data_IF_402288653543
#
_entry.id   IF_402288653543
#
_cell.length_a   1.000
_cell.length_b   1.000
_cell.length_c   1.000
_cell.angle_alpha   90.00
_cell.angle_beta   90.00
_cell.angle_gamma   90.00
#
_symmetry.space_group_name_H-M   'P 1'
#
loop_
_entity.id
_entity.type
_entity.pdbx_description
1 polymer ?
#
# COMPACT_ATOMS: atom_id res chain seq x y z
N UNK A 1 24.84 52.93 -28.79
CA UNK A 1 23.83 52.29 -29.51
C UNK A 1 24.81 51.69 -30.65
N UNK A 2 25.14 50.07 -29.72
CA UNK A 2 26.38 49.23 -30.43
C UNK A 2 24.95 47.90 -30.69
N UNK A 3 25.02 47.43 -32.25
CA UNK A 3 23.94 46.56 -32.19
C UNK A 3 25.00 45.39 -32.32
N UNK A 4 24.57 43.92 -32.34
CA UNK A 4 25.25 42.64 -32.18
C UNK A 4 25.57 41.34 -33.75
N UNK A 5 26.25 41.22 -34.06
CA UNK A 5 26.45 40.76 -35.60
C UNK A 5 25.58 39.31 -35.06
N UNK A 6 25.14 38.78 -35.95
CA UNK A 6 24.18 37.61 -36.15
C UNK A 6 25.15 35.86 -35.90
N UNK A 7 24.95 35.33 -35.53
CA UNK A 7 24.85 33.21 -35.20
C UNK A 7 24.67 33.02 -36.34
N UNK A 8 25.94 32.48 -36.98
CA UNK A 8 25.91 31.58 -37.51
C UNK A 8 25.22 29.78 -37.04
N UNK A 9 24.36 29.25 -38.29
CA UNK A 9 23.89 28.36 -37.53
C UNK A 9 24.35 27.19 -38.46
N UNK A 10 25.19 26.39 -37.65
CA UNK A 10 25.90 25.18 -38.31
C UNK A 10 24.68 23.82 -38.18
N UNK A 11 24.39 23.69 -39.54
CA UNK A 11 23.60 22.51 -40.48
C UNK A 11 24.42 21.81 -40.58
N UNK A 12 24.34 20.54 -39.76
CA UNK A 12 25.33 19.39 -40.33
C UNK A 12 24.41 18.07 -40.80
N UNK A 13 24.75 17.92 -42.21
CA UNK A 13 23.98 17.24 -42.84
C UNK A 13 23.81 15.63 -42.50
N UNK A 14 22.65 15.22 -42.39
CA UNK A 14 22.57 13.15 -42.26
C UNK A 14 22.86 12.88 -43.39
N UNK A 15 23.36 11.68 -43.60
CA UNK A 15 24.03 10.97 -44.98
C UNK A 15 22.95 10.31 -44.91
N UNK A 16 22.65 10.15 -46.07
CA UNK A 16 21.50 9.38 -46.78
C UNK A 16 22.25 7.61 -46.97
N UNK A 17 20.84 7.02 -46.01
CA UNK A 17 20.86 5.35 -45.99
C UNK A 17 21.10 4.59 -47.47
N UNK A 18 21.88 3.89 -47.57
CA UNK A 18 21.99 3.10 -48.52
C UNK A 18 21.08 2.02 -48.59
N UNK A 19 19.84 1.29 -49.06
CA UNK A 19 19.17 0.56 -48.32
C UNK A 19 19.64 -0.87 -49.47
N UNK A 20 20.32 -1.79 -48.72
CA UNK A 20 20.78 -3.68 -49.30
C UNK A 20 21.13 -4.23 -48.20
N UNK A 21 20.16 -5.02 -47.97
CA UNK A 21 20.62 -6.27 -47.67
C UNK A 21 21.61 -6.94 -46.51
N UNK A 22 21.18 -7.14 -45.10
CA UNK A 22 21.38 -8.91 -44.66
C UNK A 22 20.02 -9.18 -43.78
N UNK A 23 19.95 -9.99 -43.51
CA UNK A 23 18.66 -10.79 -42.83
C UNK A 23 19.49 -10.82 -41.84
N UNK A 24 18.41 -10.91 -40.21
CA UNK A 24 18.36 -11.16 -38.90
C UNK A 24 17.33 -11.33 -37.88
N UNK A 25 16.06 -11.92 -37.92
CA UNK A 25 15.29 -12.58 -37.03
C UNK A 25 15.71 -12.69 -35.80
N UNK A 26 15.21 -11.54 -35.10
CA UNK A 26 15.92 -11.60 -33.51
C UNK A 26 15.35 -10.99 -32.95
N UNK A 27 14.81 -10.86 -31.55
CA UNK A 27 14.11 -9.65 -30.57
C UNK A 27 14.46 -8.96 -30.42
N UNK A 28 14.16 -7.85 -30.95
CA UNK A 28 14.70 -6.73 -30.67
C UNK A 28 14.28 -6.53 -28.76
N UNK A 29 15.82 -6.26 -28.21
CA UNK A 29 16.23 -6.28 -26.60
C UNK A 29 16.01 -4.72 -26.81
N UNK A 30 14.83 -4.79 -26.05
CA UNK A 30 14.42 -3.56 -25.26
C UNK A 30 15.28 -3.24 -24.16
N UNK A 31 16.23 -2.12 -24.75
CA UNK A 31 17.66 -1.71 -23.57
C UNK A 31 16.85 -1.04 -22.70
N UNK A 32 16.08 -1.49 -21.31
CA UNK A 32 16.56 -0.78 -20.07
C UNK A 32 18.05 -0.01 -20.12
N UNK A 33 17.89 1.29 -20.11
CA UNK A 33 18.88 2.07 -20.03
C UNK A 33 20.21 1.92 -18.79
N UNK A 34 20.14 0.71 -18.57
CA UNK A 34 21.72 0.71 -17.74
C UNK A 34 22.84 1.48 -18.77
N UNK A 35 24.22 1.95 -17.86
CA UNK A 35 25.37 2.04 -18.44
C UNK A 35 25.96 1.23 -18.46
N UNK A 36 26.99 1.41 -19.50
CA UNK A 36 28.02 0.21 -19.95
C UNK A 36 28.91 -0.35 -18.84
N UNK A 37 29.02 -1.53 -18.44
CA UNK A 37 29.98 -1.74 -17.82
C UNK A 37 31.27 -0.70 -17.45
N UNK A 38 31.75 -0.35 -16.43
CA UNK A 38 32.64 0.41 -16.15
C UNK A 38 33.14 0.32 -14.90
N UNK A 39 34.81 0.09 -14.83
CA UNK A 39 35.24 -0.72 -14.41
C UNK A 39 34.77 -2.17 -12.83
N UNK A 40 34.28 -2.11 -12.09
CA UNK A 40 34.05 -3.03 -11.30
C UNK A 40 32.17 -3.35 -11.43
N UNK A 41 31.80 -1.98 -12.14
CA UNK A 41 29.87 -2.49 -12.27
C UNK A 41 29.97 -3.39 -13.62
N UNK A 42 29.36 -4.11 -13.42
CA UNK A 42 28.54 -4.98 -14.45
C UNK A 42 27.05 -5.00 -14.31
N UNK A 43 26.08 -4.61 -15.54
CA UNK A 43 24.53 -4.84 -15.54
C UNK A 43 24.52 -5.53 -15.41
N UNK A 44 24.48 -6.88 -15.08
CA UNK A 44 23.95 -8.38 -15.10
C UNK A 44 23.91 -8.31 -13.80
N UNK A 45 24.25 -7.48 -13.06
CA UNK A 45 24.20 -7.51 -11.63
C UNK A 45 23.25 -6.90 -10.82
N UNK A 46 22.63 -5.32 -12.02
CA UNK A 46 21.68 -4.91 -11.45
C UNK A 46 20.89 -5.58 -10.99
N UNK A 47 19.76 -5.18 -10.41
CA UNK A 47 18.37 -5.90 -9.50
C UNK A 47 17.51 -4.90 -9.08
N UNK A 48 16.70 -4.48 -10.08
CA UNK A 48 16.08 -3.60 -9.29
C UNK A 48 14.62 -4.27 -8.73
N UNK A 49 14.87 -3.79 -7.56
CA UNK A 49 14.39 -4.66 -6.13
C UNK A 49 13.36 -3.05 -5.29
N UNK A 50 12.32 -3.44 -4.87
CA UNK A 50 11.48 -2.32 -3.51
C UNK A 50 12.32 -2.51 -2.85
N UNK A 51 12.43 -1.54 -2.14
CA UNK A 51 13.00 -1.33 -0.44
C UNK A 51 12.27 -1.90 0.52
N UNK A 52 12.88 -3.47 1.27
CA UNK A 52 11.87 -3.88 2.51
C UNK A 52 12.74 -3.74 3.50
N UNK A 53 11.95 -3.49 4.73
CA UNK A 53 12.99 -3.65 5.89
C UNK A 53 11.69 -4.10 7.02
N UNK A 54 12.70 -5.12 8.20
CA UNK A 54 11.81 -5.66 9.12
C UNK A 54 12.75 -5.00 10.34
N UNK A 55 11.70 -4.48 11.44
CA UNK A 55 12.32 -4.29 12.48
C UNK A 55 11.52 -5.32 13.63
N UNK A 56 12.40 -5.37 14.63
CA UNK A 56 11.88 -6.77 16.00
C UNK A 56 12.73 -6.10 16.99
N UNK A 57 12.29 -6.88 18.43
CA UNK A 57 12.24 -6.76 19.30
C UNK A 57 12.46 -8.15 19.87
N UNK A 58 13.89 -8.63 20.76
CA UNK A 58 14.18 -10.05 21.19
C UNK A 58 13.28 -9.72 22.64
N UNK A 59 13.06 -8.72 23.38
CA UNK A 59 12.49 -8.86 24.52
C UNK A 59 10.97 -8.93 24.39
N UNK A 60 10.26 -9.46 23.07
CA UNK A 60 8.87 -9.55 23.31
C UNK A 60 8.11 -8.41 23.52
N UNK A 61 8.49 -7.14 24.81
CA UNK A 61 7.76 -6.23 24.92
C UNK A 61 7.31 -5.13 23.62
N UNK A 62 5.51 -4.93 23.29
CA UNK A 62 5.55 -4.04 22.47
C UNK A 62 5.58 -2.76 23.12
N UNK A 63 6.17 -1.94 22.18
CA UNK A 63 6.48 -0.35 21.98
C UNK A 63 6.66 0.45 20.85
N UNK A 64 6.52 1.69 21.07
CA UNK A 64 6.10 2.47 19.85
C UNK A 64 7.44 2.68 19.04
N UNK A 65 9.03 2.49 19.77
CA UNK A 65 9.97 2.74 19.90
C UNK A 65 10.01 1.53 18.05
N UNK A 66 9.66 0.75 18.05
CA UNK A 66 9.65 -0.39 17.09
C UNK A 66 8.82 0.50 15.76
N UNK A 67 7.61 0.95 15.93
CA UNK A 67 7.05 1.66 15.11
C UNK A 67 7.80 2.74 14.01
N UNK A 68 8.55 3.52 15.00
CA UNK A 68 9.24 4.56 14.87
C UNK A 68 10.60 4.20 13.97
N UNK A 69 11.32 3.30 14.25
CA UNK A 69 12.43 2.85 13.78
C UNK A 69 12.08 2.05 12.26
N UNK A 70 10.67 1.44 12.67
CA UNK A 70 9.98 0.95 11.05
C UNK A 70 10.17 2.05 10.23
N UNK A 71 9.49 3.31 10.56
CA UNK A 71 9.39 4.43 9.77
C UNK A 71 10.49 4.98 9.09
N UNK A 72 11.74 5.03 10.06
CA UNK A 72 12.55 5.81 9.83
C UNK A 72 13.30 4.76 9.07
N UNK A 73 13.14 2.98 9.05
CA UNK A 73 13.95 2.48 7.77
C UNK A 73 12.74 3.03 6.88
N UNK A 74 11.85 3.22 6.39
CA UNK A 74 11.07 3.07 5.43
C UNK A 74 11.59 4.12 4.32
N UNK A 75 11.95 5.80 5.45
CA UNK A 75 12.45 6.92 4.80
C UNK A 75 13.59 6.65 4.27
N UNK A 76 14.43 5.89 4.98
CA UNK A 76 16.00 5.57 4.16
C UNK A 76 15.98 4.82 2.90
N UNK A 77 14.46 4.05 2.61
CA UNK A 77 14.40 3.37 1.50
C UNK A 77 14.14 4.01 0.46
N UNK A 78 13.63 5.51 0.38
CA UNK A 78 13.08 6.00 -0.14
C UNK A 78 13.77 5.98 -1.79
N UNK A 79 15.32 6.11 -1.71
CA UNK A 79 16.25 5.45 -2.89
C UNK A 79 15.62 4.81 -4.35
N UNK A 80 15.04 4.07 -3.08
CA UNK A 80 14.46 2.19 -3.81
C UNK A 80 12.83 2.50 -4.45
N UNK A 81 12.32 3.59 -4.27
CA UNK A 81 11.20 3.76 -4.06
C UNK A 81 10.62 4.40 -5.74
N UNK A 82 9.88 3.46 -6.29
CA UNK A 82 9.42 4.25 -7.61
C UNK A 82 8.52 5.60 -7.61
N UNK A 83 9.08 6.55 -8.21
CA UNK A 83 8.37 8.12 -8.48
C UNK A 83 7.58 7.64 -9.30
N UNK A 84 6.21 8.15 -8.97
CA UNK A 84 5.37 8.43 -9.99
C UNK A 84 5.62 9.50 -10.91
N UNK A 85 4.61 10.01 -11.91
CA UNK A 85 4.62 10.56 -12.75
C UNK A 85 4.55 12.20 -12.47
N UNK A 86 4.31 12.47 -10.96
CA UNK A 86 4.68 13.97 -10.31
C UNK A 86 5.21 13.61 -9.41
N UNK A 87 6.47 14.50 -8.57
CA UNK A 87 6.98 14.66 -7.60
C UNK A 87 6.58 14.14 -6.05
N UNK A 88 5.14 14.29 -6.16
CA UNK A 88 4.07 14.10 -4.49
C UNK A 88 3.71 12.90 -4.97
N UNK A 89 3.75 11.73 -5.98
CA UNK A 89 3.26 10.63 -6.12
C UNK A 89 4.51 9.27 -6.17
N UNK A 90 3.99 8.30 -5.45
CA UNK A 90 5.08 7.24 -5.47
C UNK A 90 4.22 5.92 -5.52
N UNK A 91 4.40 4.75 -6.16
CA UNK A 91 3.75 3.35 -6.45
C UNK A 91 3.05 3.49 -4.96
N UNK A 92 3.68 3.60 -3.71
CA UNK A 92 3.12 3.32 -2.71
C UNK A 92 4.02 2.77 -1.52
N UNK A 93 3.79 2.95 -0.50
CA UNK A 93 4.43 2.54 0.74
C UNK A 93 3.65 1.86 2.17
N UNK A 94 3.99 0.82 2.47
CA UNK A 94 3.34 0.62 4.18
C UNK A 94 4.05 -0.28 4.97
N UNK A 95 3.13 -0.48 6.15
CA UNK A 95 3.73 -1.31 7.39
C UNK A 95 3.13 -2.23 7.66
N UNK A 96 3.23 -3.07 7.90
CA UNK A 96 2.73 -4.58 8.80
C UNK A 96 3.17 -4.07 10.25
N UNK A 97 2.28 -4.88 11.55
CA UNK A 97 2.90 -4.31 12.31
C UNK A 97 1.79 -5.82 13.35
N UNK A 98 1.83 -5.94 14.48
CA UNK A 98 1.13 -6.41 15.17
C UNK A 98 0.24 -5.68 15.52
N UNK A 99 -1.10 -6.30 15.75
CA UNK A 99 -2.02 -4.93 16.26
C UNK A 99 -1.93 -4.34 17.38
N UNK A 100 -2.22 -3.20 17.76
CA UNK A 100 -1.49 -1.94 18.68
C UNK A 100 -2.42 -2.21 19.85
N UNK A 101 -3.27 -2.87 20.70
CA UNK A 101 -4.39 -3.19 21.35
C UNK A 101 -5.02 -1.46 22.37
N UNK A 102 -3.78 -1.51 23.21
CA UNK A 102 -3.71 -0.06 23.52
C UNK A 102 -4.42 0.97 22.62
N UNK A 103 -3.81 1.58 21.28
CA UNK A 103 -4.32 2.16 20.63
C UNK A 103 -5.51 1.78 20.22
N UNK A 104 -5.96 0.99 19.37
CA UNK A 104 -7.32 0.24 19.19
C UNK A 104 -8.26 0.24 20.18
N UNK A 105 -8.14 0.32 21.45
CA UNK A 105 -9.00 0.28 22.38
C UNK A 105 -9.58 1.69 22.58
N UNK A 106 -8.21 2.67 23.07
CA UNK A 106 -8.32 3.88 23.22
C UNK A 106 -9.86 4.42 21.98
N UNK A 107 -8.92 4.38 20.59
CA UNK A 107 -9.71 4.90 19.67
C UNK A 107 -11.67 4.56 18.68
N UNK A 108 -11.63 2.64 19.33
CA UNK A 108 -12.78 2.29 19.90
C UNK A 108 -13.78 2.78 20.64
N UNK A 109 -13.10 3.21 21.55
CA UNK A 109 -14.32 3.79 22.78
C UNK A 109 -14.40 4.98 21.93
N UNK A 110 -13.50 6.10 21.49
CA UNK A 110 -13.88 7.02 20.72
C UNK A 110 -14.57 7.14 19.94
N UNK A 111 -14.83 5.98 19.03
CA UNK A 111 -15.75 6.07 18.04
C UNK A 111 -16.90 4.84 18.53
N UNK A 112 -17.01 4.99 20.27
CA UNK A 112 -18.39 4.78 20.79
C UNK A 112 -19.09 2.68 20.85
N UNK A 113 -17.72 2.12 20.34
CA UNK A 113 -17.46 0.49 20.87
C UNK A 113 -16.92 -0.22 21.69
N UNK A 114 -16.95 -0.93 22.59
CA UNK A 114 -15.84 -1.71 23.41
C UNK A 114 -15.13 -2.79 22.90
N UNK A 115 -14.12 -2.97 22.81
CA UNK A 115 -13.51 -4.23 22.63
C UNK A 115 -13.14 -5.65 23.06
N UNK A 116 -13.65 -6.58 22.74
CA UNK A 116 -12.97 -7.74 23.81
C UNK A 116 -11.75 -7.82 24.11
N UNK A 117 -11.23 -8.72 24.80
CA UNK A 117 -9.97 -8.71 24.78
C UNK A 117 -8.66 -9.44 24.03
N UNK A 118 -7.52 -8.82 23.90
CA UNK A 118 -6.68 -9.12 23.25
C UNK A 118 -6.68 -10.42 22.16
N UNK A 119 -6.93 -10.99 21.16
CA UNK A 119 -6.93 -11.65 20.24
C UNK A 119 -8.39 -12.39 20.25
N UNK A 120 -9.05 -12.00 21.12
CA UNK A 120 -10.72 -12.31 20.68
C UNK A 120 -11.26 -11.58 19.74
N UNK A 121 -10.89 -10.21 19.32
CA UNK A 121 -10.88 -9.30 18.20
C UNK A 121 -10.14 -9.48 17.00
N UNK A 122 -11.12 -9.25 15.40
CA UNK A 122 -10.12 -9.11 14.28
C UNK A 122 -10.56 -7.76 13.98
N UNK A 123 -9.31 -6.94 12.77
CA UNK A 123 -9.55 -5.81 12.96
C UNK A 123 -8.50 -5.53 11.56
N UNK A 124 -9.57 -4.67 10.35
CA UNK A 124 -8.67 -4.63 9.22
C UNK A 124 -9.19 -3.03 8.43
N UNK A 125 -8.08 -2.78 7.82
CA UNK A 125 -8.75 -1.33 7.25
C UNK A 125 -8.95 -1.47 5.90
N UNK A 126 -10.66 -1.46 5.53
CA UNK A 126 -11.07 -1.35 4.18
C UNK A 126 -10.81 -0.14 3.72
N UNK A 127 -10.80 -0.42 2.73
CA UNK A 127 -11.00 0.54 1.16
C UNK A 127 -12.15 0.46 0.44
N UNK A 128 -12.54 1.71 0.87
CA UNK A 128 -14.12 1.27 0.26
C UNK A 128 -14.26 2.44 -1.19
N UNK A 129 -14.10 2.28 -2.12
CA UNK A 129 -14.10 3.34 -3.03
C UNK A 129 -15.48 3.63 -3.69
N UNK A 130 -15.78 4.38 -4.25
CA UNK A 130 -17.12 5.28 -4.47
C UNK A 130 -17.33 6.51 -3.69
N UNK A 131 -18.68 7.27 -3.42
CA UNK A 131 -19.19 8.18 -2.64
C UNK A 131 -19.87 7.48 -1.25
N UNK A 132 -20.36 8.31 -0.45
CA UNK A 132 -20.59 7.73 0.52
C UNK A 132 -22.11 7.11 0.51
N UNK A 133 -22.82 7.21 -0.80
CA UNK A 133 -24.15 6.05 -0.95
C UNK A 133 -23.24 4.89 -1.51
N UNK A 134 -22.49 4.82 -1.76
CA UNK A 134 -21.88 3.32 -2.50
C UNK A 134 -21.31 2.38 -1.16
N UNK A 135 -20.21 3.57 -0.41
CA UNK A 135 -19.69 3.28 0.63
C UNK A 135 -21.00 2.88 1.75
N UNK A 136 -21.58 3.44 2.17
CA UNK A 136 -22.79 2.67 2.93
C UNK A 136 -23.11 1.46 2.55
N UNK A 137 -23.72 1.80 1.43
CA UNK A 137 -24.09 0.29 0.73
C UNK A 137 -22.92 -0.70 1.02
N UNK A 138 -21.51 -1.05 0.49
CA UNK A 138 -20.71 -1.66 0.69
C UNK A 138 -20.26 -2.07 2.17
N UNK A 139 -20.65 -1.23 3.82
CA UNK A 139 -20.60 -1.80 4.30
C UNK A 139 -21.69 -2.41 5.06
N UNK A 140 -22.75 -2.44 4.79
CA UNK A 140 -24.08 -3.08 5.10
C UNK A 140 -23.86 -4.45 4.47
N UNK A 141 -23.60 -4.98 3.15
CA UNK A 141 -22.91 -6.05 2.47
C UNK A 141 -21.83 -6.84 3.54
N UNK A 142 -20.73 -6.15 3.79
CA UNK A 142 -20.10 -6.54 4.73
C UNK A 142 -20.28 -6.87 5.91
N UNK A 143 -20.92 -6.03 6.65
CA UNK A 143 -21.97 -6.82 7.68
C UNK A 143 -22.74 -7.67 7.75
N UNK A 144 -23.59 -7.91 6.94
CA UNK A 144 -24.20 -9.63 6.16
C UNK A 144 -23.62 -10.70 5.83
N UNK A 145 -21.96 -10.14 4.95
CA UNK A 145 -21.71 -11.14 4.88
C UNK A 145 -20.49 -11.93 6.37
N UNK A 146 -20.16 -10.84 7.70
CA UNK A 146 -20.11 -11.15 8.76
C UNK A 146 -20.93 -12.28 9.58
N UNK A 147 -22.11 -11.88 9.71
CA UNK A 147 -22.99 -12.40 10.24
C UNK A 147 -23.64 -13.86 10.01
N UNK A 148 -23.06 -14.21 8.45
CA UNK A 148 -23.40 -15.33 7.78
C UNK A 148 -21.51 -16.25 7.94
N UNK A 149 -20.42 -15.50 8.11
CA UNK A 149 -19.35 -16.41 8.63
C UNK A 149 -19.59 -16.64 10.16
N UNK A 150 -20.45 -16.09 10.94
CA UNK A 150 -20.44 -16.57 12.50
C UNK A 150 -19.80 -15.02 12.75
N UNK A 151 -19.60 -13.99 12.63
CA UNK A 151 -19.09 -12.94 13.34
C UNK A 151 -19.91 -12.30 13.32
N UNK A 152 -19.54 -11.07 14.24
CA UNK A 152 -20.54 -10.13 14.67
C UNK A 152 -19.37 -8.90 14.35
N UNK A 153 -19.75 -7.29 14.01
CA UNK A 153 -19.17 -6.30 13.82
C UNK A 153 -19.44 -5.42 14.80
N UNK A 154 -18.14 -5.33 15.69
CA UNK A 154 -18.69 -4.60 17.00
C UNK A 154 -18.76 -3.08 16.62
N UNK A 155 -18.19 -2.33 15.55
CA UNK A 155 -18.07 -1.33 14.97
C UNK A 155 -16.98 -0.89 13.76
N UNK A 156 -17.39 0.14 13.11
CA UNK A 156 -16.48 0.92 12.28
C UNK A 156 -15.73 2.60 12.82
N UNK A 157 -14.78 2.47 12.59
CA UNK A 157 -13.86 3.54 12.57
C UNK A 157 -13.22 4.39 11.50
N UNK A 158 -13.80 5.71 11.10
CA UNK A 158 -12.88 6.10 10.21
C UNK A 158 -11.84 6.42 10.15
N UNK A 159 -10.90 6.03 9.27
CA UNK A 159 -9.06 6.70 9.64
C UNK A 159 -8.84 7.90 9.40
N UNK A 160 -8.35 8.53 10.26
CA UNK A 160 -7.57 9.83 10.09
C UNK A 160 -6.73 9.88 8.99
N UNK A 161 -6.61 10.84 8.01
CA UNK A 161 -5.80 10.98 6.91
C UNK A 161 -5.74 12.26 6.43
N UNK A 162 -4.56 12.87 5.85
CA UNK A 162 -3.98 14.18 5.51
C UNK A 162 -3.84 13.91 4.08
N UNK A 163 -5.09 14.02 2.84
CA UNK A 163 -4.64 13.94 1.73
C UNK A 163 -3.67 15.35 1.13
N UNK A 164 -3.41 16.52 1.64
CA UNK A 164 -3.11 17.17 1.09
C UNK A 164 -1.55 17.36 1.05
N UNK A 165 -1.27 16.13 1.28
CA UNK A 165 0.31 15.82 0.50
C UNK A 165 0.47 15.57 -0.82
N UNK A 166 -0.61 14.44 -0.99
CA UNK A 166 -0.39 13.50 -2.34
C UNK A 166 -1.00 13.91 -3.47
N UNK A 167 -0.07 13.69 -4.39
CA UNK A 167 -0.40 13.96 -6.12
C UNK A 167 -1.66 13.70 -6.42
N UNK A 168 -2.07 14.16 -7.82
CA UNK A 168 -3.45 14.04 -8.17
C UNK A 168 -3.98 13.20 -8.62
N UNK A 169 -2.71 11.76 -9.18
CA UNK A 169 -3.12 10.55 -9.37
C UNK A 169 -3.49 10.24 -8.11
N UNK A 170 -2.83 10.35 -6.92
CA UNK A 170 -2.75 9.09 -6.07
C UNK A 170 -4.49 9.53 -4.92
N UNK A 171 -4.70 10.88 -5.15
CA UNK A 171 -5.63 11.28 -4.96
C UNK A 171 -6.96 11.39 -5.48
N UNK A 172 -7.19 11.30 -6.67
CA UNK A 172 -8.15 10.35 -7.73
C UNK A 172 -8.56 9.46 -7.69
N UNK A 173 -8.03 8.68 -6.97
CA UNK A 173 -8.18 6.80 -6.58
C UNK A 173 -8.37 6.60 -5.04
N UNK A 174 -8.09 7.49 -4.24
CA UNK A 174 -8.08 7.37 -2.74
C UNK A 174 -9.24 6.72 -2.25
N UNK A 175 -9.19 5.61 -2.03
CA UNK A 175 -10.80 5.10 -0.78
C UNK A 175 -10.96 5.84 0.31
N UNK A 176 -11.90 6.12 0.30
CA UNK A 176 -12.44 5.80 1.78
C UNK A 176 -11.69 4.50 2.84
N UNK A 177 -11.42 5.01 3.70
CA UNK A 177 -10.53 4.48 4.66
C UNK A 177 -11.33 4.39 5.83
N UNK A 178 -11.51 3.21 6.28
CA UNK A 178 -12.63 2.70 7.36
C UNK A 178 -11.88 1.19 8.68
N UNK A 179 -11.57 1.23 9.62
CA UNK A 179 -11.05 -0.03 10.08
C UNK A 179 -12.54 -0.71 10.59
N UNK A 180 -12.73 -2.04 10.20
CA UNK A 180 -13.39 -2.62 10.38
C UNK A 180 -13.32 -3.79 11.87
N UNK A 181 -13.76 -3.83 12.85
CA UNK A 181 -13.84 -4.43 14.42
C UNK A 181 -14.99 -5.49 14.08
N UNK A 182 -14.12 -6.79 14.02
CA UNK A 182 -15.19 -7.95 14.92
C UNK A 182 -14.58 -9.34 15.42
N UNK A 183 -15.64 -9.52 16.04
CA UNK A 183 -15.41 -10.49 17.21
C UNK A 183 -16.38 -11.74 16.73
N UNK A 184 -15.99 -12.85 17.26
CA UNK A 184 -16.73 -14.38 17.59
C UNK A 184 -18.20 -14.09 17.58
N UNK A 185 -19.53 -14.43 17.02
CA UNK A 185 -21.02 -14.20 17.37
C UNK A 185 -21.08 -15.31 18.50
N UNK A 186 -21.81 -14.93 19.29
CA UNK A 186 -22.36 -16.26 20.20
C UNK A 186 -21.04 -16.80 20.77
N UNK A 187 -20.51 -17.15 20.55
CA UNK A 187 -18.94 -17.75 21.20
C UNK A 187 -17.52 -16.73 21.26
N UNK A 188 -17.02 -17.12 22.16
CA UNK A 188 -15.83 -16.43 22.31
C UNK A 188 -14.49 -16.89 21.51
N UNK A 189 -14.86 -16.95 20.12
CA UNK A 189 -13.26 -16.73 19.52
C UNK A 189 -11.95 -16.33 19.65
N UNK A 190 -10.91 -17.14 19.72
CA UNK A 190 -9.45 -16.79 19.65
C UNK A 190 -8.79 -17.02 18.72
N UNK A 191 -7.72 -16.57 18.24
CA UNK A 191 -6.10 -17.10 18.16
C UNK A 191 -6.63 -17.54 16.37
N UNK A 192 -6.14 -19.13 16.22
CA UNK A 192 -6.26 -19.10 14.72
C UNK A 192 -7.51 -19.57 14.10
N UNK A 193 -9.07 -19.57 15.73
CA UNK A 193 -10.45 -19.98 15.02
C UNK A 193 -11.08 -18.49 14.55
N UNK A 194 -10.35 -17.61 15.31
CA UNK A 194 -10.79 -16.34 14.99
C UNK A 194 -10.26 -15.89 13.74
N UNK A 195 -8.98 -15.96 13.44
CA UNK A 195 -8.50 -15.97 12.36
C UNK A 195 -8.87 -16.30 10.85
N UNK A 196 -9.51 -17.44 11.06
CA UNK A 196 -9.90 -18.65 9.70
C UNK A 196 -11.15 -17.81 9.63
N UNK A 197 -11.85 -17.36 9.96
CA UNK A 197 -13.40 -17.19 10.40
C UNK A 197 -13.19 -15.41 9.44
N UNK A 198 -12.19 -14.40 10.40
CA UNK A 198 -11.78 -13.17 9.29
C UNK A 198 -11.09 -13.33 7.94
N UNK A 199 -10.38 -14.51 7.32
CA UNK A 199 -10.12 -14.63 6.20
C UNK A 199 -11.08 -14.79 5.45
N UNK A 200 -12.23 -15.68 5.72
CA UNK A 200 -13.53 -16.33 5.13
C UNK A 200 -13.72 -14.95 4.89
N UNK A 201 -14.58 -14.10 6.00
CA UNK A 201 -15.03 -13.25 5.92
C UNK A 201 -14.17 -11.63 4.70
N UNK A 202 -12.78 -11.66 5.03
CA UNK A 202 -11.87 -10.78 3.71
C UNK A 202 -11.83 -11.32 2.34
N UNK A 203 -12.37 -12.52 2.29
CA UNK A 203 -12.20 -13.51 0.90
C UNK A 203 -13.72 -13.11 0.35
N UNK A 204 -14.90 -12.76 1.25
CA UNK A 204 -16.36 -12.98 0.71
C UNK A 204 -16.30 -11.79 0.56
N UNK A 205 -15.95 -10.54 1.17
CA UNK A 205 -15.87 -9.06 0.83
C UNK A 205 -15.27 -8.66 -0.04
N UNK A 206 -14.43 -9.04 -0.27
CA UNK A 206 -13.31 -8.65 -2.14
C UNK A 206 -13.92 -9.43 -3.06
N UNK A 207 -14.97 -10.77 -2.66
CA UNK A 207 -15.10 -11.34 -3.88
C UNK A 207 -16.25 -10.54 -4.05
N UNK A 208 -17.25 -10.22 -3.28
CA UNK A 208 -18.84 -9.92 -3.47
C UNK A 208 -19.21 -8.32 -3.61
N UNK A 209 -18.13 -7.62 -3.02
CA UNK A 209 -18.08 -6.11 -2.88
C UNK A 209 -16.81 -5.71 -4.04
N UNK A 210 -16.83 -4.22 -3.77
CA UNK A 210 -15.73 -3.86 -4.09
C UNK A 210 -14.65 -3.09 -3.08
N UNK A 211 -14.90 -3.64 -1.59
CA UNK A 211 -13.82 -3.62 -0.72
C UNK A 211 -12.27 -4.16 -1.10
N UNK A 212 -11.19 -3.25 -0.33
CA UNK A 212 -10.09 -4.32 -0.56
C UNK A 212 -9.39 -4.18 1.06
N UNK A 213 -9.16 -5.16 1.47
CA UNK A 213 -8.43 -5.51 3.17
C UNK A 213 -7.23 -5.66 2.89
N UNK A 214 -6.08 -4.71 3.04
CA UNK A 214 -4.68 -4.80 3.35
C UNK A 214 -4.44 -5.94 4.49
N UNK A 215 -5.16 -6.26 5.00
CA UNK A 215 -5.63 -7.11 6.18
C UNK A 215 -6.74 -7.20 6.56
N UNK A 216 -7.39 -8.48 7.04
CA UNK A 216 -8.35 -8.54 8.29
C UNK A 216 -7.70 -9.63 9.33
N UNK A 217 -7.57 -9.30 10.16
CA UNK A 217 -6.96 -9.80 11.59
C UNK A 217 -6.82 -10.04 12.77
N UNK A 218 -6.50 -11.06 13.75
CA UNK A 218 -6.64 -10.51 15.66
C UNK A 218 -4.97 -10.94 15.62
N UNK A 219 -4.06 -10.85 14.97
CA UNK A 219 -2.34 -10.78 14.71
C UNK A 219 -2.16 -9.14 14.40
N UNK A 220 -2.30 -9.09 13.35
CA UNK A 220 -1.28 -8.19 12.10
C UNK A 220 -2.52 -7.16 12.03
N UNK A 221 -1.70 -6.01 11.93
CA UNK A 221 -3.03 -4.67 11.11
C UNK A 221 -1.95 -4.09 9.81
N UNK A 222 -2.49 -4.14 8.62
CA UNK A 222 -1.21 -3.36 7.59
C UNK A 222 -1.61 -1.74 7.44
N UNK A 223 -1.26 -0.85 7.33
CA UNK A 223 -1.29 0.69 7.00
C UNK A 223 -0.52 0.53 5.98
N UNK A 224 -1.37 0.32 4.62
CA UNK A 224 -0.37 1.24 3.37
C UNK A 224 -1.11 2.06 2.67
N UNK A 225 -0.63 2.68 1.20
CA UNK A 225 -1.16 3.47 0.59
C UNK A 225 -0.31 3.77 -0.77
N UNK A 226 -1.23 4.62 -1.86
CA UNK A 226 -0.11 5.55 -2.88
C UNK A 226 0.24 6.71 -1.94
N UNK A 227 1.42 7.03 -1.66
CA UNK A 227 1.85 8.41 -1.50
C UNK A 227 2.34 9.27 -2.19
#
# INVERSE_FOLDING_TARGET
MSSPAPASCCTRRIPSRDPTTTTGDGPVPYQHSFPPPQGLYDPRHEHDACGVAFVATLTGVASHDIVAKSLTALRNLEHRGAAGAEPNSGDGAGILMQIPDAFLRAVAAEAGFELPPPRAYAVGTAFLPGDDEAVAKTRTQIEEIAAEEGLTVLGWRTVPTQPDCLGATALGVMPQFAQLFVAGSGKRLTGMALERVAFCLRRRAEKETDVYFPSLSSRTLAYKGML
#
